data_IF_630815651126
#
_entry.id   IF_630815651126
#
_cell.length_a   1.000
_cell.length_b   1.000
_cell.length_c   1.000
_cell.angle_alpha   90.00
_cell.angle_beta   90.00
_cell.angle_gamma   90.00
#
_symmetry.space_group_name_H-M   'P 1'
#
loop_
_entity.id
_entity.type
_entity.pdbx_description
1 polymer ?
#
# COMPACT_ATOMS: atom_id res chain seq x y z
N UNK A 1 4.18 -21.63 21.65
CA UNK A 1 4.99 -20.76 20.83
C UNK A 1 5.33 -19.55 21.77
N UNK A 2 6.50 -19.64 21.85
CA UNK A 2 6.79 -18.08 22.69
C UNK A 2 7.11 -17.11 21.98
N UNK A 3 7.07 -15.76 22.24
CA UNK A 3 7.92 -14.73 21.74
C UNK A 3 7.32 -13.64 22.68
N UNK A 4 8.77 -12.96 22.67
CA UNK A 4 8.67 -11.36 23.78
C UNK A 4 7.68 -12.03 25.23
N UNK A 5 8.14 -12.58 25.77
CA UNK A 5 7.04 -13.24 26.75
C UNK A 5 5.21 -13.50 26.30
N UNK A 6 5.31 -13.96 25.25
CA UNK A 6 3.52 -13.61 24.67
C UNK A 6 3.70 -15.28 24.21
N UNK A 7 2.61 -16.14 24.62
CA UNK A 7 2.74 -17.63 24.44
C UNK A 7 1.48 -17.59 23.66
N UNK A 8 1.23 -18.55 23.04
CA UNK A 8 0.41 -19.04 21.70
C UNK A 8 0.36 -20.06 22.07
N UNK A 9 -0.72 -21.04 21.84
CA UNK A 9 -0.59 -22.28 21.19
C UNK A 9 -1.97 -22.29 19.77
N UNK A 10 -0.45 -22.66 19.34
CA UNK A 10 -1.61 -23.11 17.82
C UNK A 10 -1.86 -24.37 17.57
N UNK A 11 -2.96 -24.94 17.30
CA UNK A 11 -3.64 -25.97 16.67
C UNK A 11 -2.86 -27.15 15.20
N UNK A 12 -2.24 -26.11 14.59
CA UNK A 12 -1.84 -26.56 13.45
C UNK A 12 -0.14 -25.93 13.22
N UNK A 13 0.56 -26.74 13.62
CA UNK A 13 1.79 -26.02 13.04
C UNK A 13 2.63 -26.34 11.30
N UNK A 14 3.10 -25.12 11.21
CA UNK A 14 3.93 -25.05 9.24
C UNK A 14 4.86 -25.82 9.79
N UNK A 15 4.70 -27.38 9.15
CA UNK A 15 6.26 -28.25 8.88
C UNK A 15 7.20 -27.32 8.30
N UNK A 16 6.67 -27.03 7.19
CA UNK A 16 8.26 -26.14 7.00
C UNK A 16 8.88 -24.78 7.46
N UNK A 17 8.10 -24.15 8.42
CA UNK A 17 8.60 -23.18 9.52
C UNK A 17 7.99 -23.17 10.70
N UNK A 18 8.17 -24.09 11.36
CA UNK A 18 8.28 -24.59 13.00
C UNK A 18 8.04 -23.23 13.60
N UNK A 19 8.64 -22.47 13.34
CA UNK A 19 9.06 -21.03 14.43
C UNK A 19 8.20 -20.13 14.00
N UNK A 20 7.14 -19.96 13.04
CA UNK A 20 6.03 -19.51 12.47
C UNK A 20 5.26 -19.25 13.23
N UNK A 21 5.01 -18.14 13.60
CA UNK A 21 4.12 -17.46 14.64
C UNK A 21 2.61 -16.22 13.93
N UNK A 22 1.62 -17.04 13.90
CA UNK A 22 0.73 -16.12 12.61
C UNK A 22 0.67 -14.96 13.41
N UNK A 23 0.86 -13.65 13.08
CA UNK A 23 0.76 -12.27 13.72
C UNK A 23 -0.80 -12.36 14.77
N UNK A 24 -1.79 -12.75 13.64
CA UNK A 24 -3.05 -12.64 14.88
C UNK A 24 -3.44 -12.97 15.64
N UNK A 25 -2.41 -14.33 15.98
CA UNK A 25 -2.57 -15.07 17.12
C UNK A 25 -1.66 -14.38 18.03
N UNK A 26 -0.58 -13.85 18.01
CA UNK A 26 0.50 -13.05 18.60
C UNK A 26 -0.56 -11.81 18.99
N UNK A 27 -1.06 -10.87 18.42
CA UNK A 27 -1.58 -9.89 18.34
C UNK A 27 -3.23 -9.90 19.55
N UNK A 28 -3.86 -11.30 19.16
CA UNK A 28 -4.85 -11.44 20.33
C UNK A 28 -4.40 -12.33 21.76
N UNK A 29 -3.07 -12.78 21.68
CA UNK A 29 -2.33 -12.99 23.06
C UNK A 29 -1.94 -12.03 23.39
N UNK A 30 -1.21 -11.08 23.05
CA UNK A 30 -1.00 -9.88 23.68
C UNK A 30 -1.49 -8.96 24.21
N UNK A 31 -2.78 -8.83 23.67
CA UNK A 31 -4.02 -7.95 24.00
C UNK A 31 -4.82 -8.38 25.25
N UNK A 32 -4.50 -9.64 25.25
CA UNK A 32 -5.02 -10.35 26.71
C UNK A 32 -4.52 -9.80 28.03
N UNK A 33 -3.07 -9.01 28.00
CA UNK A 33 -2.62 -8.46 29.20
C UNK A 33 -2.26 -7.02 29.26
N UNK A 34 -2.45 -6.47 27.76
CA UNK A 34 -1.96 -5.43 27.47
C UNK A 34 -3.28 -4.42 28.24
N UNK A 35 -3.02 -2.82 29.10
CA UNK A 35 -4.06 -2.21 29.76
C UNK A 35 -3.30 -0.71 29.30
N UNK A 36 -2.50 -0.73 29.35
CA UNK A 36 -2.06 0.72 28.70
C UNK A 36 -2.69 1.32 27.68
N UNK A 37 -3.43 2.69 27.34
CA UNK A 37 -4.06 3.08 25.94
C UNK A 37 -2.82 3.84 25.57
N UNK A 38 -3.06 3.14 24.22
CA UNK A 38 -2.27 4.03 23.07
C UNK A 38 -2.77 4.10 21.77
N UNK A 39 -2.43 5.51 21.16
CA UNK A 39 -2.86 5.31 20.03
C UNK A 39 -2.11 6.09 18.69
N UNK A 40 -2.66 5.03 17.41
CA UNK A 40 -1.51 6.07 16.51
C UNK A 40 -2.35 5.71 15.27
N UNK A 41 -1.41 7.05 14.44
CA UNK A 41 -2.17 7.37 13.14
C UNK A 41 -1.16 7.72 12.27
N UNK A 42 -2.36 7.42 10.73
CA UNK A 42 -1.24 7.49 9.50
C UNK A 42 -1.90 8.65 9.19
N UNK A 43 -0.77 9.38 8.47
CA UNK A 43 -1.51 10.42 7.98
C UNK A 43 -1.35 10.21 6.13
N UNK A 44 -2.22 10.30 5.08
CA UNK A 44 -2.26 9.26 4.11
C UNK A 44 -2.46 10.99 3.77
N UNK A 45 -2.61 10.71 1.61
CA UNK A 45 -3.03 11.22 0.78
C UNK A 45 -3.58 12.54 0.77
N UNK A 46 -3.81 13.56 0.91
CA UNK A 46 -5.15 14.67 0.75
C UNK A 46 -5.79 14.91 2.64
N UNK A 47 -4.16 14.44 3.26
CA UNK A 47 -5.15 14.86 4.66
C UNK A 47 -6.19 14.05 4.85
N UNK A 48 -5.90 12.66 4.64
CA UNK A 48 -6.59 11.61 5.19
C UNK A 48 -6.05 10.86 6.15
N UNK A 49 -6.46 10.17 7.07
CA UNK A 49 -6.25 9.84 8.27
C UNK A 49 -6.65 8.19 8.82
N UNK A 50 -5.52 7.30 9.01
CA UNK A 50 -5.59 5.83 9.55
C UNK A 50 -5.68 6.08 10.96
N UNK A 51 -6.82 5.81 11.66
CA UNK A 51 -5.91 5.93 13.29
C UNK A 51 -6.73 4.59 13.55
N UNK A 52 -5.89 3.87 14.80
CA UNK A 52 -5.85 2.91 15.64
C UNK A 52 -5.88 3.54 16.69
N UNK A 53 -6.48 2.81 18.01
CA UNK A 53 -6.76 2.99 19.25
C UNK A 53 -6.67 1.45 19.58
N UNK A 54 -5.66 1.37 20.53
CA UNK A 54 -5.52 -0.15 20.90
C UNK A 54 -4.60 0.01 22.51
N UNK A 55 -4.01 -0.96 23.00
CA UNK A 55 -3.58 -1.03 24.16
C UNK A 55 -1.97 -2.06 24.05
N UNK A 56 -1.21 -1.80 24.76
CA UNK A 56 0.28 -1.87 25.53
C UNK A 56 0.42 -2.36 26.85
N UNK A 57 1.41 -3.23 27.12
CA UNK A 57 1.43 -3.40 28.39
C UNK A 57 2.12 -2.20 29.24
N UNK A 58 2.91 -1.59 28.87
CA UNK A 58 4.04 -0.26 28.88
C UNK A 58 4.56 -0.74 30.28
N UNK A 59 5.14 -1.91 30.86
CA UNK A 59 6.43 -1.65 31.55
C UNK A 59 7.42 -2.41 31.06
N UNK A 60 8.25 -1.77 31.52
CA UNK A 60 9.93 -2.83 31.30
C UNK A 60 10.13 -3.99 31.22
N UNK A 61 9.15 -4.87 31.43
CA UNK A 61 9.41 -6.30 31.42
C UNK A 61 8.96 -6.86 29.96
N UNK A 62 8.07 -6.11 29.28
CA UNK A 62 6.87 -6.39 28.35
C UNK A 62 7.50 -5.12 27.04
N UNK A 63 8.79 -4.39 27.13
CA UNK A 63 8.76 -3.64 26.83
C UNK A 63 9.25 -3.84 25.30
N UNK A 64 9.90 -5.13 24.92
CA UNK A 64 10.42 -5.43 23.61
C UNK A 64 8.53 -6.41 22.81
N UNK A 65 7.73 -6.71 23.66
CA UNK A 65 6.48 -7.54 23.13
C UNK A 65 5.65 -5.98 22.83
N UNK A 66 5.47 -4.78 23.35
CA UNK A 66 5.20 -3.39 22.81
C UNK A 66 5.78 -2.97 21.64
N UNK A 67 6.77 -2.91 21.56
CA UNK A 67 7.83 -2.85 20.49
C UNK A 67 7.27 -3.55 19.02
N UNK A 68 7.58 -5.15 19.65
CA UNK A 68 7.15 -5.51 17.94
C UNK A 68 5.44 -5.25 17.77
N UNK A 69 4.85 -5.52 18.78
CA UNK A 69 3.41 -5.15 18.72
C UNK A 69 3.29 -3.89 17.72
N UNK A 70 3.54 -2.89 18.20
CA UNK A 70 3.39 -1.70 17.28
C UNK A 70 3.99 -1.37 15.87
N UNK A 71 5.18 -2.09 16.40
CA UNK A 71 6.22 -2.20 15.06
C UNK A 71 5.23 -2.75 13.36
N UNK A 72 4.99 -3.95 13.97
CA UNK A 72 3.99 -4.45 13.48
C UNK A 72 2.59 -3.62 12.63
N UNK A 73 1.52 -3.12 13.95
CA UNK A 73 0.82 -2.38 13.36
C UNK A 73 1.17 -1.10 12.69
N UNK A 74 2.35 -0.45 12.93
CA UNK A 74 2.53 0.77 12.09
C UNK A 74 2.78 -0.06 10.79
N UNK A 75 3.52 -0.43 10.38
CA UNK A 75 3.96 -1.70 9.04
C UNK A 75 2.44 -1.73 8.16
N UNK A 76 1.54 -2.27 9.34
CA UNK A 76 0.40 -2.85 8.34
C UNK A 76 -0.47 -1.78 7.97
N UNK A 77 -0.51 -0.40 8.88
CA UNK A 77 -1.02 0.56 8.88
C UNK A 77 -0.73 0.90 7.05
N UNK A 78 0.74 1.66 7.11
CA UNK A 78 1.45 1.98 6.12
C UNK A 78 1.36 1.13 4.66
N UNK A 79 1.61 -0.30 4.94
CA UNK A 79 1.17 -0.68 3.43
C UNK A 79 -0.09 -1.27 3.18
N UNK A 80 -1.00 -1.36 4.31
CA UNK A 80 -2.68 -1.47 4.04
C UNK A 80 -3.20 -0.16 3.44
N UNK A 81 -2.83 1.04 3.89
CA UNK A 81 -3.57 2.19 3.78
C UNK A 81 -2.95 3.51 3.10
N UNK A 82 -1.08 3.11 3.10
CA UNK A 82 -0.18 4.22 2.46
C UNK A 82 -0.28 5.43 3.52
N UNK A 83 1.23 5.97 3.52
CA UNK A 83 1.12 6.71 4.42
C UNK A 83 2.39 7.54 4.46
N UNK A 84 2.76 9.24 5.29
CA UNK A 84 3.95 9.18 5.11
C UNK A 84 4.44 10.17 6.78
N UNK A 85 2.92 10.18 7.28
CA UNK A 85 3.50 10.62 8.34
C UNK A 85 2.63 9.64 10.00
N UNK A 86 3.56 9.54 10.77
CA UNK A 86 3.09 8.57 12.10
C UNK A 86 2.46 9.39 13.45
N UNK A 87 1.62 9.54 13.64
CA UNK A 87 1.58 10.64 15.39
C UNK A 87 1.33 8.89 15.96
N UNK A 88 1.64 9.52 17.56
CA UNK A 88 1.92 8.49 18.70
C UNK A 88 1.64 9.54 19.66
N UNK A 89 0.39 8.52 20.86
CA UNK A 89 0.34 9.79 21.60
C UNK A 89 1.16 8.87 23.38
N UNK A 90 2.55 8.62 22.79
CA UNK A 90 3.21 7.52 23.87
C UNK A 90 4.85 7.69 23.72
N UNK A 91 5.60 8.54 24.87
CA UNK A 91 7.12 8.79 24.43
C UNK A 91 8.01 7.69 24.26
N UNK A 92 7.63 6.29 24.79
CA UNK A 92 8.98 5.52 24.63
C UNK A 92 8.62 4.85 23.19
N UNK A 93 7.34 4.74 22.52
CA UNK A 93 7.01 4.14 21.44
C UNK A 93 6.79 5.38 20.07
N UNK A 94 6.75 6.30 20.74
CA UNK A 94 7.66 7.51 19.73
C UNK A 94 9.00 7.29 19.04
N UNK A 95 9.70 7.39 20.71
CA UNK A 95 11.24 7.47 20.43
C UNK A 95 11.81 5.61 19.85
N UNK A 96 11.10 4.56 20.29
CA UNK A 96 11.32 3.62 19.31
C UNK A 96 11.26 3.33 17.86
N UNK A 97 9.71 4.55 17.13
CA UNK A 97 9.66 4.43 16.09
C UNK A 97 10.59 5.58 15.19
N UNK A 98 10.87 6.71 15.80
CA UNK A 98 12.18 6.92 15.35
C UNK A 98 13.16 6.26 14.99
N UNK A 99 13.67 5.46 15.97
CA UNK A 99 14.69 4.72 16.02
C UNK A 99 15.05 3.50 14.76
N UNK A 100 13.90 2.84 14.42
CA UNK A 100 13.46 2.20 13.42
C UNK A 100 13.36 2.74 12.30
N UNK A 101 12.53 3.88 12.40
CA UNK A 101 12.09 4.19 10.53
C UNK A 101 12.78 5.89 10.34
N UNK A 102 13.98 5.11 10.46
CA UNK A 102 15.02 6.39 10.09
C UNK A 102 16.23 5.30 8.89
N UNK A 103 17.29 6.31 8.46
CA UNK A 103 18.61 5.98 7.82
C UNK A 103 19.16 4.85 8.60
N UNK A 104 19.63 3.64 7.83
CA UNK A 104 20.19 2.58 8.93
C UNK A 104 19.61 1.99 9.65
N UNK A 105 18.02 2.35 10.10
CA UNK A 105 16.89 1.40 11.01
C UNK A 105 16.51 0.07 10.52
N UNK A 106 16.09 -0.30 11.18
CA UNK A 106 15.11 -1.58 10.70
C UNK A 106 13.99 -1.36 10.18
N UNK A 107 13.34 0.07 9.75
CA UNK A 107 12.07 0.24 8.79
C UNK A 107 12.96 0.85 7.60
N UNK A 108 14.18 0.90 7.70
CA UNK A 108 14.71 2.23 6.35
C UNK A 108 14.00 2.12 5.10
N UNK A 109 14.12 0.83 4.25
CA UNK A 109 13.16 0.18 3.41
C UNK A 109 11.52 0.75 3.37
N UNK A 110 11.07 0.86 4.35
CA UNK A 110 9.72 1.33 4.94
C UNK A 110 9.30 3.18 4.58
N UNK A 111 10.51 3.47 5.60
CA UNK A 111 10.74 5.01 5.75
C UNK A 111 11.08 5.62 4.16
N UNK A 112 12.22 5.38 3.39
CA UNK A 112 12.79 6.01 2.20
C UNK A 112 11.69 6.00 1.15
N UNK A 113 10.67 4.50 1.28
CA UNK A 113 10.06 4.55 0.04
C UNK A 113 8.98 5.19 0.48
N UNK A 114 8.22 4.88 1.59
CA UNK A 114 7.27 5.88 1.68
C UNK A 114 7.20 7.26 1.54
N UNK A 115 8.05 7.95 1.74
CA UNK A 115 8.81 9.09 1.44
C UNK A 115 8.69 9.53 0.24
N UNK A 116 9.11 9.18 -0.88
CA UNK A 116 9.48 8.91 -2.09
C UNK A 116 7.98 8.97 -2.66
N UNK A 117 6.98 8.00 -2.36
CA UNK A 117 5.43 7.45 -2.64
C UNK A 117 5.04 8.98 -2.54
N UNK A 118 5.13 9.49 -1.01
CA UNK A 118 4.18 10.93 -1.18
C UNK A 118 4.30 12.19 -1.40
N UNK A 119 5.87 12.02 -1.78
CA UNK A 119 6.86 12.94 -2.03
C UNK A 119 7.08 14.21 -0.85
N UNK A 120 7.20 13.60 0.21
CA UNK A 120 6.83 14.15 1.66
C UNK A 120 7.86 13.42 2.31
N UNK A 121 8.60 14.66 3.25
CA UNK A 121 9.45 13.33 4.42
C UNK A 121 8.78 12.49 5.29
N UNK A 122 9.26 11.35 5.55
CA UNK A 122 8.86 10.47 6.49
C UNK A 122 9.04 11.07 7.78
N UNK A 123 7.66 10.99 8.57
CA UNK A 123 7.86 11.76 10.13
C UNK A 123 7.21 11.30 11.06
N UNK A 124 8.09 10.77 11.96
CA UNK A 124 7.09 10.40 13.59
C UNK A 124 6.64 11.83 14.07
N UNK A 125 5.81 11.93 15.00
CA UNK A 125 5.44 12.67 15.65
C UNK A 125 4.39 12.54 17.00
N UNK A 126 5.04 12.70 17.97
CA UNK A 126 4.55 12.82 19.48
C UNK A 126 3.70 13.72 19.59
N UNK A 127 2.65 13.30 20.08
CA UNK A 127 1.46 14.38 20.29
C UNK A 127 0.68 13.93 21.50
N UNK A 128 -0.27 14.79 21.96
CA UNK A 128 -0.91 14.36 23.29
C UNK A 128 -2.58 14.06 23.00
N UNK A 129 -2.53 13.88 21.99
CA UNK A 129 -4.00 13.63 21.12
C UNK A 129 -3.59 13.26 19.61
N UNK A 130 -3.41 12.30 19.09
CA UNK A 130 -3.91 11.79 17.82
C UNK A 130 -4.82 11.89 16.74
N UNK A 131 -4.79 12.43 15.78
CA UNK A 131 -5.91 12.95 14.86
C UNK A 131 -6.69 11.60 15.02
N UNK A 132 -8.03 12.13 14.87
CA UNK A 132 -9.39 11.10 14.14
C UNK A 132 -8.86 10.58 13.27
N UNK A 133 -9.93 9.48 12.65
CA UNK A 133 -10.22 8.51 11.49
C UNK A 133 -10.70 9.77 10.98
N UNK A 134 -9.92 10.26 9.08
CA UNK A 134 -10.70 10.60 8.23
C UNK A 134 -10.41 10.06 6.88
N UNK A 135 -11.49 8.99 6.33
CA UNK A 135 -11.20 8.46 5.26
C UNK A 135 -12.54 9.41 4.22
N UNK A 136 -11.71 9.14 2.91
CA UNK A 136 -12.41 9.77 1.81
C UNK A 136 -13.18 8.59 0.86
N UNK A 137 -13.69 7.66 0.71
CA UNK A 137 -14.45 6.70 -0.15
C UNK A 137 -15.15 7.57 -0.94
N UNK A 138 -14.70 6.96 -2.30
CA UNK A 138 -15.08 7.61 -3.14
C UNK A 138 -15.91 6.11 -3.95
N UNK A 139 -17.19 6.62 -4.71
CA UNK A 139 -18.09 5.38 -5.34
C UNK A 139 -17.02 4.72 -6.20
N UNK A 140 -17.28 3.13 -6.13
CA UNK A 140 -15.96 2.80 -7.77
C UNK A 140 -17.23 1.94 -8.17
N UNK A 141 -17.38 1.95 -9.53
CA UNK A 141 -17.92 0.98 -10.45
C UNK A 141 -19.64 1.81 -10.83
N UNK A 142 -20.23 0.45 -11.03
CA UNK A 142 -21.68 0.86 -11.27
C UNK A 142 -22.15 1.40 -12.41
N UNK A 143 -20.94 2.29 -13.06
CA UNK A 143 -21.68 2.68 -14.38
C UNK A 143 -21.30 1.49 -15.40
N UNK A 144 -22.20 1.05 -16.31
CA UNK A 144 -22.22 -0.06 -17.04
C UNK A 144 -22.97 0.84 -18.09
N UNK A 145 -23.53 1.96 -18.11
CA UNK A 145 -24.04 2.79 -19.76
C UNK A 145 -22.77 2.84 -20.43
N UNK A 146 -23.27 3.31 -21.43
CA UNK A 146 -21.87 4.07 -22.72
C UNK A 146 -20.97 3.20 -23.45
N UNK A 147 -20.12 3.67 -23.97
CA UNK A 147 -19.07 2.74 -24.55
C UNK A 147 -17.74 3.04 -23.30
N UNK A 148 -17.73 1.97 -23.20
CA UNK A 148 -15.92 1.46 -21.73
C UNK A 148 -15.02 1.28 -22.25
N UNK A 149 -13.68 1.35 -22.03
CA UNK A 149 -12.76 0.54 -22.04
C UNK A 149 -11.94 0.07 -20.41
N UNK A 150 -11.94 -0.84 -20.55
CA UNK A 150 -10.82 -1.44 -19.29
C UNK A 150 -9.69 -2.03 -20.05
N UNK A 151 -8.60 -1.28 -19.30
CA UNK A 151 -7.21 -1.84 -19.38
C UNK A 151 -6.40 -2.60 -18.21
N UNK A 152 -5.91 -3.63 -18.06
CA UNK A 152 -5.20 -4.11 -17.28
C UNK A 152 -3.82 -4.44 -17.67
N UNK A 153 -2.85 -3.14 -17.25
CA UNK A 153 -1.51 -2.72 -16.97
C UNK A 153 -0.74 -3.97 -16.11
N UNK A 154 -0.53 -4.83 -16.41
CA UNK A 154 0.34 -6.23 -16.40
C UNK A 154 1.91 -5.66 -16.14
N UNK A 155 2.45 -6.96 -15.14
CA UNK A 155 4.10 -6.88 -15.69
C UNK A 155 4.36 -7.76 -16.41
N UNK A 156 3.77 -8.62 -17.19
CA UNK A 156 3.83 -9.47 -17.91
C UNK A 156 3.20 -10.01 -19.46
N UNK A 157 1.88 -9.02 -19.09
CA UNK A 157 0.75 -9.15 -20.29
C UNK A 157 0.43 -7.98 -20.18
N UNK A 158 -0.25 -7.52 -21.12
CA UNK A 158 -1.70 -5.98 -21.32
C UNK A 158 -2.66 -6.56 -21.84
N UNK A 159 -3.61 -6.40 -21.01
CA UNK A 159 -5.40 -6.84 -21.36
C UNK A 159 -5.94 -5.51 -21.67
N UNK A 160 -6.88 -5.67 -22.94
CA UNK A 160 -7.79 -4.55 -22.95
C UNK A 160 -9.56 -5.27 -22.94
N UNK A 161 -10.70 -4.41 -22.87
CA UNK A 161 -11.63 -4.99 -22.96
C UNK A 161 -12.49 -3.68 -23.13
N UNK A 162 -13.26 -4.05 -24.49
CA UNK A 162 -14.27 -2.99 -24.76
C UNK A 162 -15.54 -3.24 -24.27
N UNK A 163 -16.61 -2.43 -23.65
CA UNK A 163 -17.97 -2.46 -23.26
C UNK A 163 -18.71 -1.45 -23.87
N UNK A 164 -19.98 -2.29 -24.38
CA UNK A 164 -21.15 -0.89 -24.43
C UNK A 164 -22.12 -1.95 -24.03
N UNK A 165 -22.89 -0.30 -22.92
CA UNK A 165 -23.95 -0.67 -22.15
C UNK A 165 -24.09 -1.89 -21.26
N UNK A 166 -22.55 -2.11 -20.88
CA UNK A 166 -22.45 -3.39 -19.63
C UNK A 166 -22.29 -4.83 -20.60
N UNK A 167 -22.21 -4.81 -21.99
CA UNK A 167 -21.66 -6.18 -22.71
C UNK A 167 -20.85 -6.28 -23.43
N UNK A 168 -19.68 -6.22 -23.65
CA UNK A 168 -18.49 -7.06 -24.02
C UNK A 168 -18.47 -7.31 -26.00
N UNK A 169 -17.65 -6.29 -26.59
CA UNK A 169 -17.78 -6.15 -27.83
C UNK A 169 -16.68 -5.90 -28.53
N UNK A 170 -15.50 -6.67 -27.26
CA UNK A 170 -13.99 -7.01 -27.38
C UNK A 170 -13.31 -7.15 -26.42
N UNK A 171 -12.36 -8.14 -26.74
CA UNK A 171 -11.55 -8.29 -25.23
C UNK A 171 -9.96 -8.87 -26.03
N UNK A 172 -8.86 -8.88 -25.91
CA UNK A 172 -7.71 -9.04 -25.77
C UNK A 172 -6.46 -9.21 -25.11
N UNK A 173 -5.33 -10.08 -24.97
CA UNK A 173 -4.84 -10.06 -23.96
C UNK A 173 -3.46 -10.31 -24.82
N UNK A 174 -2.22 -9.42 -24.91
CA UNK A 174 -1.05 -9.37 -25.66
C UNK A 174 0.13 -8.97 -24.61
N UNK A 175 0.76 -10.54 -24.84
CA UNK A 175 2.07 -10.33 -24.30
C UNK A 175 3.16 -9.16 -24.34
N UNK A 176 3.30 -8.86 -23.01
CA UNK A 176 4.09 -7.28 -22.42
C UNK A 176 5.09 -7.09 -22.32
N UNK A 177 5.99 -6.82 -21.69
CA UNK A 177 7.13 -7.12 -20.92
C UNK A 177 7.81 -6.01 -20.13
N UNK A 178 6.80 -5.14 -19.80
CA UNK A 178 7.56 -3.89 -19.05
C UNK A 178 8.53 -4.11 -18.07
N UNK A 179 8.53 -4.82 -17.11
CA UNK A 179 9.39 -4.93 -15.77
C UNK A 179 10.69 -5.16 -16.42
N UNK A 180 11.37 -5.45 -17.76
CA UNK A 180 12.30 -5.85 -18.02
C UNK A 180 12.68 -4.18 -19.30
N UNK A 181 12.07 -3.95 -19.72
CA UNK A 181 12.13 -2.35 -20.59
C UNK A 181 12.23 -1.18 -20.16
N UNK A 182 13.31 -0.68 -20.65
CA UNK A 182 13.83 0.65 -19.96
C UNK A 182 13.08 2.06 -20.52
N UNK A 183 12.35 1.61 -21.98
CA UNK A 183 12.27 2.69 -23.27
C UNK A 183 10.81 3.13 -22.32
N UNK A 184 10.73 4.42 -22.18
CA UNK A 184 9.36 4.92 -21.54
C UNK A 184 8.43 4.66 -23.10
N UNK A 185 8.40 5.06 -23.98
CA UNK A 185 7.90 5.07 -25.47
C UNK A 185 7.47 3.57 -25.84
N UNK A 186 7.93 2.74 -25.57
CA UNK A 186 7.75 1.37 -25.46
C UNK A 186 6.44 0.90 -24.58
N UNK A 187 6.36 1.52 -23.23
CA UNK A 187 5.05 1.61 -22.33
C UNK A 187 3.77 2.30 -22.96
N UNK A 188 4.32 3.37 -23.41
CA UNK A 188 3.47 4.64 -23.88
C UNK A 188 2.98 4.12 -24.95
N UNK A 189 3.37 3.76 -26.15
CA UNK A 189 3.15 2.72 -27.31
C UNK A 189 2.18 1.29 -27.17
N UNK A 190 2.92 1.10 -25.69
CA UNK A 190 2.00 -0.46 -25.73
C UNK A 190 0.35 0.03 -24.91
N UNK A 191 0.48 1.44 -24.19
CA UNK A 191 -0.78 1.70 -23.58
C UNK A 191 -1.71 2.21 -24.48
N UNK A 192 -1.26 3.20 -25.37
CA UNK A 192 -1.99 3.65 -26.77
C UNK A 192 -2.79 2.64 -27.79
N UNK A 193 -1.84 1.47 -27.89
CA UNK A 193 -2.37 0.44 -28.88
C UNK A 193 -3.52 -0.20 -28.63
N UNK A 194 -3.27 -0.59 -27.03
CA UNK A 194 -4.72 -1.46 -26.44
C UNK A 194 -5.79 -0.19 -26.95
N UNK A 195 -5.50 0.68 -25.83
CA UNK A 195 -6.70 1.95 -26.37
C UNK A 195 -7.16 1.81 -27.55
N UNK A 196 -6.53 2.11 -28.47
CA UNK A 196 -7.15 1.82 -29.89
C UNK A 196 -7.79 0.77 -30.54
N UNK A 197 -7.05 -0.34 -30.40
CA UNK A 197 -7.39 -1.62 -30.63
C UNK A 197 -8.96 -1.78 -29.66
N UNK A 198 -9.11 -1.37 -28.24
CA UNK A 198 -10.61 -1.21 -28.28
C UNK A 198 -11.38 -0.98 -28.91
N UNK A 199 -11.22 0.38 -28.72
CA UNK A 199 -11.81 1.98 -29.32
C UNK A 199 -12.23 1.27 -30.51
N UNK A 200 -11.50 0.76 -31.75
CA UNK A 200 -11.95 0.32 -33.48
C UNK A 200 -13.24 -0.61 -32.73
N UNK A 201 -13.97 -1.11 -31.99
CA UNK A 201 -15.17 -1.95 -31.90
C UNK A 201 -16.24 -1.19 -30.98
N UNK A 202 -16.26 0.13 -31.12
CA UNK A 202 -17.46 1.28 -30.19
C UNK A 202 -17.57 2.20 -31.12
N UNK A 203 -18.41 2.61 -31.58
CA UNK A 203 -18.89 4.23 -32.53
C UNK A 203 -18.18 5.62 -31.80
N UNK A 204 -17.57 4.86 -30.52
CA UNK A 204 -17.09 6.71 -29.06
C UNK A 204 -16.85 6.07 -28.51
N UNK A 205 -15.85 6.98 -27.50
CA UNK A 205 -15.44 6.16 -26.21
C UNK A 205 -15.74 7.24 -25.20
N UNK A 206 -16.54 7.10 -24.59
CA UNK A 206 -17.24 7.65 -23.11
C UNK A 206 -16.47 7.56 -21.89
N UNK A 207 -15.56 6.42 -21.60
CA UNK A 207 -14.80 6.43 -20.55
C UNK A 207 -13.41 5.84 -20.59
N UNK A 208 -12.63 5.65 -20.02
CA UNK A 208 -11.82 4.52 -20.19
C UNK A 208 -11.37 3.99 -18.60
N UNK A 209 -11.23 3.15 -17.85
CA UNK A 209 -11.04 2.62 -16.66
C UNK A 209 -8.94 1.84 -16.67
N UNK A 210 -8.42 2.31 -15.91
CA UNK A 210 -6.93 1.05 -16.13
C UNK A 210 -6.73 0.67 -14.76
N UNK A 211 -6.67 -0.34 -15.15
CA UNK A 211 -6.22 -1.08 -13.61
C UNK A 211 -4.58 -1.42 -13.70
N UNK A 212 -4.07 -1.07 -12.68
CA UNK A 212 -2.34 -1.34 -12.72
C UNK A 212 -1.60 -1.90 -11.94
N UNK A 213 -0.89 -2.64 -12.03
CA UNK A 213 0.27 -3.20 -10.45
C UNK A 213 1.36 -1.76 -10.34
N UNK A 214 0.41 -0.95 -9.42
CA UNK A 214 1.71 0.01 -8.51
C UNK A 214 0.78 0.32 -7.91
N UNK A 215 1.38 2.04 -7.39
CA UNK A 215 0.85 2.91 -6.52
C UNK A 215 0.63 4.08 -7.38
N UNK A 216 -0.29 4.50 -7.22
CA UNK A 216 -1.10 5.59 -8.25
C UNK A 216 -1.83 7.04 -7.06
N UNK A 217 -1.66 8.26 -7.13
CA UNK A 217 -1.91 9.19 -6.38
C UNK A 217 -2.36 10.07 -7.34
N UNK A 218 -4.04 10.25 -7.45
CA UNK A 218 -4.30 11.41 -7.82
C UNK A 218 -4.00 11.53 -9.15
N UNK A 219 -4.37 10.49 -10.22
CA UNK A 219 -4.08 10.69 -11.77
C UNK A 219 -2.20 9.99 -11.73
N UNK A 220 -1.19 10.43 -11.01
CA UNK A 220 -0.15 10.56 -11.32
C UNK A 220 0.46 8.97 -10.63
N UNK A 221 1.35 8.63 -11.56
CA UNK A 221 2.05 7.32 -11.53
C UNK A 221 3.51 7.93 -9.97
N UNK A 222 3.05 7.26 -9.30
CA UNK A 222 4.17 7.02 -8.13
C UNK A 222 5.32 6.22 -7.99
N UNK A 223 4.71 4.45 -8.11
CA UNK A 223 5.68 3.40 -8.65
C UNK A 223 4.33 2.07 -8.95
N UNK A 224 5.13 2.30 -10.26
CA UNK A 224 4.14 1.06 -10.81
C UNK A 224 5.36 0.34 -11.32
N UNK A 225 4.73 -1.49 -11.33
CA UNK A 225 5.85 -2.06 -12.18
C UNK A 225 6.15 -2.29 -13.45
N UNK A 226 4.79 -0.90 -14.46
CA UNK A 226 5.36 -0.94 -15.43
C UNK A 226 6.41 0.06 -16.06
N UNK A 227 6.78 0.24 -15.02
CA UNK A 227 8.14 1.68 -15.43
C UNK A 227 9.64 1.21 -14.16
N UNK A 228 9.66 0.04 -13.79
CA UNK A 228 10.41 -0.04 -13.09
C UNK A 228 12.14 -0.45 -13.88
N UNK A 229 12.06 -0.50 -14.61
CA UNK A 229 13.55 -0.19 -15.75
C UNK A 229 13.29 1.01 -16.25
N UNK A 230 12.40 2.07 -16.05
CA UNK A 230 12.44 3.42 -16.70
C UNK A 230 13.68 3.99 -15.59
N UNK A 231 14.85 4.67 -16.50
CA UNK A 231 15.60 5.17 -15.56
C UNK A 231 15.06 6.91 -15.06
N UNK A 232 15.15 7.00 -13.94
CA UNK A 232 15.11 8.21 -12.89
C UNK A 232 14.72 9.03 -13.68
N UNK A 233 15.19 9.58 -14.23
CA UNK A 233 15.60 11.14 -15.33
C UNK A 233 14.30 11.31 -16.37
N UNK A 234 14.20 9.99 -17.07
CA UNK A 234 13.19 9.71 -17.92
C UNK A 234 11.64 9.09 -17.35
N UNK A 235 11.41 8.84 -15.99
CA UNK A 235 10.66 8.45 -15.47
C UNK A 235 9.91 10.44 -14.97
N UNK A 236 10.76 10.90 -14.38
CA UNK A 236 10.48 12.26 -14.03
C UNK A 236 9.86 13.11 -14.90
N UNK A 237 10.47 12.90 -16.01
CA UNK A 237 10.30 13.83 -17.64
C UNK A 237 8.81 12.79 -18.26
N UNK A 238 8.87 11.81 -18.72
CA UNK A 238 7.73 11.30 -19.88
C UNK A 238 6.47 10.31 -18.99
N UNK A 239 6.87 9.85 -17.58
CA UNK A 239 6.08 9.06 -16.73
C UNK A 239 5.25 9.53 -15.51
N UNK A 240 5.75 10.46 -14.89
CA UNK A 240 5.07 11.07 -13.74
C UNK A 240 3.52 12.53 -14.13
#
# INVERSE_FOLDING_TARGET
>A
MERFGISVELKHKPVLDPEFMPLLQFNRAFLKGAAKPISVAVERADGQMATTHTFIHGTPEMAEADRYYIDRLVKTALWMKGGYKIYVDDADVYAYLQSVYCKGGAREFDWDFMANIFEKPFEIVLTDKVPESKDNPKAMGGHLEGCRIGFDAGGSDRKVSAVIDGETVFSEEVVWLPKINPDPDYHYDGIVSALKAAAAHMPRVDAVGVSSAGIYINDRTMSASLFLKVPKELYEEKVK
#
